data_IF_170600956085
#
_entry.id   IF_170600956085
#
_cell.length_a   1.000
_cell.length_b   1.000
_cell.length_c   1.000
_cell.angle_alpha   90.00
_cell.angle_beta   90.00
_cell.angle_gamma   90.00
#
_symmetry.space_group_name_H-M   'P 1'
#
loop_
_entity.id
_entity.type
_entity.pdbx_description
1 polymer ?
#
# COMPACT_ATOMS: atom_id res chain seq x y z
N UNK A 1 6.04 9.05 -28.47
CA UNK A 1 5.33 9.12 -27.86
C UNK A 1 4.27 9.94 -28.65
N UNK A 2 2.94 9.27 -28.86
CA UNK A 2 2.26 10.44 -29.24
C UNK A 2 0.97 10.33 -27.94
N UNK A 3 0.05 11.19 -27.99
CA UNK A 3 -0.83 11.65 -27.36
C UNK A 3 -1.67 10.37 -26.51
N UNK A 4 -2.19 9.92 -27.73
CA UNK A 4 -2.81 8.58 -27.30
C UNK A 4 -2.37 7.53 -26.81
N UNK A 5 -0.90 7.45 -26.42
CA UNK A 5 -0.44 6.69 -25.80
C UNK A 5 -0.12 6.79 -24.21
N UNK A 6 -0.60 8.42 -23.93
CA UNK A 6 -0.85 8.60 -22.84
C UNK A 6 -2.44 8.32 -21.84
N UNK A 7 -2.17 7.55 -20.82
CA UNK A 7 -3.39 7.23 -20.17
C UNK A 7 -4.05 7.98 -19.73
N UNK A 8 -5.43 8.25 -20.17
CA UNK A 8 -6.47 9.68 -19.48
C UNK A 8 -6.27 8.96 -17.90
N UNK A 9 -6.83 10.27 -17.06
CA UNK A 9 -6.98 10.16 -15.44
C UNK A 9 -7.35 8.79 -15.44
N UNK A 10 -9.00 8.50 -15.31
CA UNK A 10 -9.51 7.22 -15.36
C UNK A 10 -8.90 6.20 -15.48
N UNK A 11 -8.16 5.72 -16.80
CA UNK A 11 -7.13 4.76 -16.97
C UNK A 11 -6.41 4.44 -15.53
N UNK A 12 -5.61 5.53 -15.69
CA UNK A 12 -4.17 5.47 -14.43
C UNK A 12 -5.37 5.14 -13.12
N UNK A 13 -6.36 5.60 -12.88
CA UNK A 13 -6.75 5.80 -11.52
C UNK A 13 -7.25 3.65 -11.39
N UNK A 14 -7.96 3.51 -12.21
CA UNK A 14 -8.08 1.96 -12.77
C UNK A 14 -6.31 1.13 -12.52
N UNK A 15 -5.78 1.74 -13.17
CA UNK A 15 -4.76 0.57 -12.97
C UNK A 15 -3.48 0.70 -11.84
N UNK A 16 -4.07 2.12 -11.10
CA UNK A 16 -3.14 1.94 -9.65
C UNK A 16 -3.70 1.11 -8.79
N UNK A 17 -5.06 1.07 -9.17
CA UNK A 17 -6.04 0.38 -8.57
C UNK A 17 -6.18 -1.13 -8.17
N UNK A 18 -6.26 -1.40 -9.80
CA UNK A 18 -5.78 -3.42 -10.29
C UNK A 18 -4.27 -3.63 -9.49
N UNK A 19 -3.09 -2.76 -9.93
CA UNK A 19 -1.87 -3.12 -9.28
C UNK A 19 -1.93 -2.98 -7.76
N UNK A 20 -2.56 -1.77 -6.98
CA UNK A 20 -2.91 -2.04 -5.66
C UNK A 20 -3.41 -3.62 -4.74
N UNK A 21 -4.34 -3.92 -6.13
CA UNK A 21 -5.28 -5.53 -5.55
C UNK A 21 -4.08 -6.44 -5.59
N UNK A 22 -3.32 -6.94 -6.36
CA UNK A 22 -2.54 -7.52 -6.55
C UNK A 22 -1.24 -7.62 -5.29
N UNK A 23 -0.67 -6.20 -4.94
CA UNK A 23 0.32 -5.69 -4.18
C UNK A 23 -0.44 -6.35 -2.41
N UNK A 24 -1.97 -5.66 -2.82
CA UNK A 24 -2.16 -6.29 -1.48
C UNK A 24 -2.26 -7.62 -1.34
N UNK A 25 -2.76 -8.68 -1.92
CA UNK A 25 -2.70 -9.53 -2.00
C UNK A 25 -1.35 -10.51 -1.60
N UNK A 26 -0.73 -10.25 -2.04
CA UNK A 26 1.18 -10.43 -1.75
C UNK A 26 1.45 -10.14 -0.41
N UNK A 27 1.63 -8.65 0.23
CA UNK A 27 1.43 -8.32 1.19
C UNK A 27 1.28 -9.15 2.42
N UNK A 28 -0.48 -9.83 2.07
CA UNK A 28 -1.23 -10.45 3.36
C UNK A 28 -0.82 -11.86 3.18
N UNK A 29 -0.09 -12.12 2.44
CA UNK A 29 0.69 -13.81 2.60
C UNK A 29 1.93 -13.49 2.92
N UNK A 30 2.87 -12.77 3.12
CA UNK A 30 3.69 -12.61 3.29
C UNK A 30 3.78 -11.55 5.36
N UNK A 31 2.22 -11.17 5.51
CA UNK A 31 2.35 -10.58 6.89
C UNK A 31 1.74 -12.74 7.70
N UNK A 32 0.86 -13.20 7.06
CA UNK A 32 0.90 -14.49 7.59
C UNK A 32 2.08 -15.11 7.83
N UNK A 33 2.62 -14.93 7.22
CA UNK A 33 4.67 -15.78 7.03
C UNK A 33 5.25 -14.85 8.73
N UNK A 34 4.76 -13.72 8.80
CA UNK A 34 5.41 -12.93 9.73
C UNK A 34 4.50 -12.76 11.27
N UNK A 35 4.16 -13.69 11.75
CA UNK A 35 3.60 -14.30 13.00
C UNK A 35 4.27 -13.81 13.95
N UNK A 36 4.29 -12.73 15.02
CA UNK A 36 5.25 -12.07 16.23
C UNK A 36 5.97 -11.15 15.69
N UNK A 37 5.97 -10.95 14.51
CA UNK A 37 7.23 -9.62 14.22
C UNK A 37 6.55 -8.75 13.12
N UNK A 38 5.36 -8.52 13.32
CA UNK A 38 4.64 -7.32 12.89
C UNK A 38 4.60 -6.35 13.72
N UNK A 39 5.03 -5.01 13.39
CA UNK A 39 4.38 -3.67 14.31
C UNK A 39 3.66 -3.06 13.64
N UNK A 40 3.16 -1.97 14.29
CA UNK A 40 2.49 -0.48 13.71
C UNK A 40 3.05 0.75 14.00
N UNK A 41 2.81 1.81 13.43
CA UNK A 41 2.89 2.93 13.67
C UNK A 41 1.78 3.70 13.13
N UNK A 42 1.52 4.52 14.05
CA UNK A 42 -0.14 5.57 13.59
C UNK A 42 0.55 6.80 13.87
N UNK A 43 0.39 7.32 12.41
CA UNK A 43 0.68 8.76 12.66
C UNK A 43 -0.42 9.82 12.55
N UNK A 44 -1.03 10.53 14.16
CA UNK A 44 -2.03 11.17 13.78
C UNK A 44 -1.57 12.72 13.94
N UNK A 45 -2.17 13.56 12.79
CA UNK A 45 -2.00 14.92 12.24
C UNK A 45 -3.15 15.71 12.23
N UNK A 46 -3.52 16.83 12.88
CA UNK A 46 -4.27 17.94 11.95
C UNK A 46 -3.92 19.01 10.67
N UNK A 47 -4.24 19.20 9.95
CA UNK A 47 -4.29 20.41 9.19
C UNK A 47 -4.53 21.45 9.65
N UNK A 48 -4.20 22.59 9.43
CA UNK A 48 -4.82 23.96 9.45
C UNK A 48 -5.73 24.34 9.06
N UNK A 49 -7.05 23.33 8.29
CA UNK A 49 -8.30 23.79 8.04
C UNK A 49 -9.02 22.63 9.04
N UNK A 50 -8.18 22.60 9.91
CA UNK A 50 -9.31 21.47 10.61
C UNK A 50 -9.18 19.73 10.53
N UNK A 51 -8.77 19.05 9.41
CA UNK A 51 -8.92 18.17 8.57
C UNK A 51 -7.96 17.55 9.40
N UNK A 52 -9.00 16.31 10.18
CA UNK A 52 -7.72 15.25 11.11
C UNK A 52 -7.29 14.37 10.05
N UNK A 53 -6.28 13.47 10.27
CA UNK A 53 -5.88 13.01 9.47
C UNK A 53 -5.08 11.77 10.26
N UNK A 54 -5.22 10.32 9.65
CA UNK A 54 -4.57 9.39 10.31
C UNK A 54 -3.59 8.26 9.31
N UNK A 55 -2.62 8.11 9.53
CA UNK A 55 -1.91 7.19 8.83
C UNK A 55 -1.53 5.93 9.77
N UNK A 56 -1.95 4.60 8.81
CA UNK A 56 -1.23 3.56 9.58
C UNK A 56 -0.05 2.99 9.02
N UNK A 57 1.21 2.90 9.28
CA UNK A 57 2.35 1.73 8.39
C UNK A 57 2.15 0.53 9.40
N UNK A 58 2.49 -0.84 8.35
CA UNK A 58 2.93 -2.10 9.25
C UNK A 58 4.03 -2.08 8.57
N UNK A 59 4.74 -2.70 9.93
CA UNK A 59 6.47 -3.29 9.78
C UNK A 59 6.51 -4.44 9.96
N UNK A 60 7.26 -5.26 9.06
CA UNK A 60 6.63 -6.90 9.24
C UNK A 60 8.25 -7.58 8.87
N UNK A 61 8.33 -8.35 9.38
CA UNK A 61 9.42 -9.34 8.62
C UNK A 61 9.37 -10.62 8.00
N UNK A 62 9.64 -10.63 6.74
CA UNK A 62 9.05 -12.17 5.96
C UNK A 62 10.20 -12.96 6.31
N UNK A 63 10.08 -14.00 6.24
CA UNK A 63 11.06 -15.49 6.35
C UNK A 63 11.17 -15.37 4.71
N UNK A 64 12.09 -15.16 3.86
CA UNK A 64 12.17 -15.72 3.15
C UNK A 64 12.21 -17.82 2.84
N UNK A 65 10.83 -18.10 1.95
CA UNK A 65 11.49 -19.78 1.89
C UNK A 65 13.24 -20.00 1.92
N UNK A 66 13.30 -21.01 3.24
CA UNK A 66 14.73 -21.40 2.89
C UNK A 66 14.66 -22.59 1.39
N UNK A 67 15.46 -21.72 0.68
CA UNK A 67 15.92 -22.97 -0.23
C UNK A 67 16.44 -24.48 0.01
#
# INVERSE_FOLDING_TARGET
LEDRHIPHRTKLSELITERFKIEHAAMLRDLECSLGRVATTADVWSRENLDSHLAITGHYLSRLPSG
#
